data_IF_782438259949
#
_entry.id   IF_782438259949
#
_cell.length_a   1.000
_cell.length_b   1.000
_cell.length_c   1.000
_cell.angle_alpha   90.00
_cell.angle_beta   90.00
_cell.angle_gamma   90.00
#
_symmetry.space_group_name_H-M   'P 1'
#
loop_
_entity.id
_entity.type
_entity.pdbx_description
1 polymer ?
#
# COMPACT_ATOMS: atom_id res chain seq x y z
N UNK A 1 52.58 -31.88 -41.99
CA UNK A 1 53.99 -33.20 -41.80
C UNK A 1 54.75 -32.31 -40.40
N UNK A 2 54.93 -33.37 -39.51
CA UNK A 2 56.02 -33.12 -38.51
C UNK A 2 56.06 -31.66 -37.49
N UNK A 3 56.17 -31.52 -36.33
CA UNK A 3 56.56 -32.20 -34.89
C UNK A 3 58.08 -31.31 -34.89
N UNK A 4 58.32 -30.69 -33.50
CA UNK A 4 57.99 -31.41 -32.42
C UNK A 4 57.99 -30.23 -31.14
N UNK A 5 57.84 -30.54 -30.00
CA UNK A 5 57.80 -30.32 -28.65
C UNK A 5 59.53 -30.28 -28.31
N UNK A 6 59.63 -29.37 -27.30
CA UNK A 6 60.44 -29.44 -26.29
C UNK A 6 60.21 -28.35 -25.05
N UNK A 7 60.52 -29.65 -23.98
CA UNK A 7 60.02 -29.06 -22.33
C UNK A 7 61.44 -29.07 -22.13
N UNK A 8 61.18 -27.85 -21.04
CA UNK A 8 62.19 -27.89 -19.51
C UNK A 8 61.70 -26.97 -18.78
N UNK A 9 61.52 -27.68 -17.64
CA UNK A 9 60.86 -27.28 -16.15
C UNK A 9 62.12 -27.04 -15.13
N UNK A 10 61.91 -26.54 -13.85
CA UNK A 10 63.07 -25.50 -13.60
C UNK A 10 64.29 -26.08 -12.34
N UNK A 11 64.52 -25.23 -11.54
CA UNK A 11 64.27 -24.85 -10.34
C UNK A 11 64.70 -23.98 -9.31
N UNK A 12 63.72 -23.56 -8.40
CA UNK A 12 64.12 -23.35 -6.99
C UNK A 12 64.47 -21.72 -6.40
N UNK A 13 63.90 -20.94 -5.63
CA UNK A 13 64.07 -21.07 -4.35
C UNK A 13 64.38 -19.53 -3.60
N UNK A 14 64.40 -18.75 -2.40
CA UNK A 14 63.89 -19.12 -1.19
C UNK A 14 63.01 -17.46 -1.09
N UNK A 15 62.24 -17.39 -0.28
CA UNK A 15 62.00 -16.98 1.02
C UNK A 15 62.62 -16.18 1.96
N UNK A 16 62.18 -14.81 2.56
CA UNK A 16 61.82 -14.90 4.23
C UNK A 16 61.37 -13.58 4.02
N UNK A 17 60.56 -12.97 5.13
CA UNK A 17 59.72 -13.54 6.24
C UNK A 17 58.67 -12.70 6.68
N UNK A 18 57.97 -13.18 7.39
CA UNK A 18 56.65 -12.20 8.41
C UNK A 18 56.47 -11.33 9.37
N UNK A 19 55.50 -10.47 9.46
CA UNK A 19 55.36 -10.74 11.00
C UNK A 19 53.64 -10.43 10.99
N UNK A 20 52.72 -10.33 11.62
CA UNK A 20 51.82 -10.54 11.84
C UNK A 20 51.26 -9.37 13.70
N UNK A 21 50.26 -8.90 14.00
CA UNK A 21 49.34 -9.49 15.19
C UNK A 21 47.92 -9.20 15.07
N UNK A 22 47.20 -9.58 15.82
CA UNK A 22 46.34 -9.60 16.89
C UNK A 22 44.91 -8.62 16.14
N UNK A 23 43.60 -9.33 16.17
CA UNK A 23 43.02 -10.01 16.59
C UNK A 23 41.72 -9.20 17.31
N UNK A 24 40.60 -9.31 17.19
CA UNK A 24 39.70 -9.10 17.70
C UNK A 24 38.01 -10.14 17.17
N UNK A 25 37.44 -10.46 18.05
CA UNK A 25 36.03 -10.48 18.03
C UNK A 25 34.87 -9.96 18.18
N UNK A 26 34.00 -9.68 17.18
CA UNK A 26 32.94 -9.12 17.07
C UNK A 26 31.53 -9.67 16.52
N UNK A 27 30.96 -10.70 17.33
CA UNK A 27 29.38 -10.43 16.99
C UNK A 27 28.34 -10.81 15.71
N UNK A 28 27.97 -11.82 15.71
CA UNK A 28 26.77 -12.08 14.61
C UNK A 28 25.64 -11.27 15.79
N UNK A 29 24.62 -10.24 14.55
CA UNK A 29 23.93 -9.02 14.93
C UNK A 29 22.56 -10.42 14.36
N UNK A 30 22.17 -10.75 15.37
CA UNK A 30 20.46 -10.77 15.31
C UNK A 30 19.62 -9.90 15.23
N UNK A 31 18.91 -9.43 14.15
CA UNK A 31 17.85 -8.43 14.49
C UNK A 31 16.87 -8.70 15.11
N UNK A 32 16.98 -8.01 16.41
CA UNK A 32 15.89 -7.89 17.63
C UNK A 32 14.52 -8.14 16.74
N UNK A 33 13.52 -8.40 17.03
CA UNK A 33 11.97 -8.22 16.68
C UNK A 33 11.71 -7.25 17.89
N UNK A 34 11.22 -5.94 17.54
CA UNK A 34 10.31 -5.02 18.58
C UNK A 34 9.30 -5.60 18.88
N UNK A 35 9.49 -6.09 19.47
CA UNK A 35 7.82 -6.76 20.52
C UNK A 35 7.40 -5.25 21.05
N UNK A 36 6.43 -4.60 20.57
CA UNK A 36 6.15 -3.29 20.98
C UNK A 36 4.52 -3.55 20.91
N UNK A 37 3.84 -4.95 21.33
CA UNK A 37 2.36 -5.30 21.44
C UNK A 37 1.43 -4.48 22.74
N UNK A 38 1.56 -3.43 22.60
CA UNK A 38 0.15 -2.82 24.28
C UNK A 38 -0.49 -3.96 24.50
N UNK A 39 -0.54 -4.91 25.26
CA UNK A 39 -1.65 -5.81 25.81
C UNK A 39 -2.59 -4.89 25.95
N UNK A 40 -3.71 -4.37 26.05
CA UNK A 40 -4.91 -3.88 25.99
C UNK A 40 -5.45 -4.92 27.72
N UNK A 41 -5.20 -4.60 28.45
CA UNK A 41 -5.31 -5.18 30.03
C UNK A 41 -7.19 -5.12 30.39
N UNK A 42 -7.61 -6.52 30.73
CA UNK A 42 -9.18 -6.51 30.43
C UNK A 42 -9.56 -5.79 32.11
N UNK A 43 -10.11 -4.66 31.79
CA UNK A 43 -10.96 -3.96 33.09
C UNK A 43 -11.65 -5.02 33.76
N UNK A 44 -11.64 -5.47 35.11
CA UNK A 44 -12.54 -5.81 36.05
C UNK A 44 -13.40 -4.90 36.46
N UNK A 45 -14.57 -5.56 37.01
CA UNK A 45 -15.70 -4.79 37.54
C UNK A 45 -15.94 -5.04 39.08
N UNK A 46 -15.78 -3.89 39.41
CA UNK A 46 -16.14 -4.25 40.92
C UNK A 46 -17.77 -4.26 40.84
N UNK A 47 -18.35 -5.04 41.52
CA UNK A 47 -19.62 -5.17 42.60
C UNK A 47 -19.38 -4.66 44.54
N UNK A 48 -20.77 -3.98 44.59
CA UNK A 48 -20.34 -3.68 45.89
C UNK A 48 -21.10 -2.39 46.40
N UNK A 49 -22.21 -2.50 47.03
CA UNK A 49 -23.10 -1.17 47.50
C UNK A 49 -22.38 -0.32 48.80
N UNK A 50 -23.39 0.88 48.76
CA UNK A 50 -23.23 1.35 49.96
C UNK A 50 -23.30 2.87 49.95
N UNK A 51 -25.49 3.28 49.92
CA UNK A 51 -26.19 4.32 50.52
C UNK A 51 -25.41 5.53 50.79
N UNK A 52 -26.55 6.63 50.03
CA UNK A 52 -27.03 7.99 50.79
C UNK A 52 -26.42 8.88 50.51
N UNK A 53 -26.82 10.00 49.83
CA UNK A 53 -26.52 11.54 49.63
C UNK A 53 -27.58 12.20 48.88
N UNK A 54 -28.65 12.66 49.12
CA UNK A 54 -29.63 13.57 48.50
C UNK A 54 -29.14 15.06 48.45
N UNK A 55 -28.21 15.13 46.92
CA UNK A 55 -27.85 16.50 46.68
C UNK A 55 -28.91 16.67 45.30
N UNK A 56 -29.69 17.76 45.29
CA UNK A 56 -30.25 18.29 44.04
C UNK A 56 -29.60 18.92 43.68
N UNK A 57 -29.65 19.12 42.10
CA UNK A 57 -29.33 20.07 41.17
C UNK A 57 -30.06 20.04 40.39
N UNK A 58 -29.59 21.04 39.30
CA UNK A 58 -30.79 20.99 38.43
C UNK A 58 -30.47 20.03 36.90
N UNK A 59 -31.51 19.63 36.27
CA UNK A 59 -31.63 19.84 34.98
C UNK A 59 -30.86 20.95 33.84
N UNK A 60 -29.67 20.49 33.53
CA UNK A 60 -29.39 21.41 32.50
C UNK A 60 -29.75 20.85 31.03
N UNK A 61 -30.12 20.73 30.21
CA UNK A 61 -31.12 20.24 28.89
C UNK A 61 -29.46 20.53 27.81
N UNK A 62 -28.36 19.55 27.95
CA UNK A 62 -27.86 20.12 26.99
C UNK A 62 -28.09 19.06 25.48
N UNK A 63 -29.11 19.66 24.90
CA UNK A 63 -29.34 19.76 23.71
C UNK A 63 -28.30 20.28 22.53
N UNK A 64 -27.20 19.53 22.35
CA UNK A 64 -25.97 20.03 21.45
C UNK A 64 -26.57 19.24 20.06
N UNK A 65 -26.85 20.63 19.06
CA UNK A 65 -27.10 20.06 17.66
C UNK A 65 -26.30 19.94 17.07
N UNK A 66 -26.16 19.09 16.21
CA UNK A 66 -24.90 18.17 15.45
C UNK A 66 -24.97 19.52 14.31
N UNK A 67 -23.26 20.16 14.62
CA UNK A 67 -23.55 21.49 13.30
C UNK A 67 -23.84 20.73 11.89
N UNK A 68 -24.21 21.54 11.08
CA UNK A 68 -25.27 21.79 10.12
C UNK A 68 -23.88 20.98 8.98
N UNK A 69 -24.41 20.04 8.04
CA UNK A 69 -23.92 19.87 6.67
C UNK A 69 -22.57 20.86 5.90
N UNK A 70 -21.24 20.12 5.80
CA UNK A 70 -20.64 21.44 4.93
C UNK A 70 -21.39 21.56 3.47
N UNK A 71 -21.23 22.63 3.29
CA UNK A 71 -22.13 22.91 1.85
C UNK A 71 -21.20 22.88 1.20
N UNK A 72 -21.87 22.44 -0.13
CA UNK A 72 -21.52 21.96 -1.47
C UNK A 72 -20.75 20.97 -2.25
N UNK A 73 -21.22 20.13 -2.62
CA UNK A 73 -20.61 18.82 -3.25
C UNK A 73 -21.19 19.90 -4.66
N UNK A 74 -19.90 20.25 -5.61
CA UNK A 74 -19.92 21.42 -6.42
C UNK A 74 -20.13 19.89 -7.79
N UNK A 75 -21.47 20.11 -8.75
CA UNK A 75 -21.78 19.29 -9.36
C UNK A 75 -20.33 18.91 -10.41
N UNK A 76 -19.66 17.88 -10.16
CA UNK A 76 -18.78 17.78 -10.70
C UNK A 76 -18.71 17.40 -12.39
N UNK A 77 -17.63 17.88 -12.89
CA UNK A 77 -17.91 18.07 -14.78
C UNK A 77 -17.96 16.49 -15.04
N UNK A 78 -18.28 16.04 -15.92
CA UNK A 78 -18.27 14.54 -16.32
C UNK A 78 -17.14 14.40 -16.97
N UNK A 79 -15.99 13.71 -15.91
CA UNK A 79 -15.29 13.11 -16.69
C UNK A 79 -15.02 12.12 -17.43
N UNK A 80 -14.76 12.23 -18.78
CA UNK A 80 -14.94 11.12 -19.43
C UNK A 80 -13.45 10.49 -19.67
N UNK A 81 -13.96 8.65 -19.62
CA UNK A 81 -12.47 7.99 -19.35
C UNK A 81 -11.69 7.64 -20.41
N UNK A 82 -10.26 8.25 -20.07
CA UNK A 82 -9.51 8.36 -20.85
C UNK A 82 -9.12 6.53 -21.47
N UNK A 83 -9.18 5.34 -20.76
CA UNK A 83 -8.95 4.10 -20.55
C UNK A 83 -10.23 3.06 -20.52
N UNK A 84 -10.92 2.74 -21.20
CA UNK A 84 -12.01 1.53 -20.56
C UNK A 84 -11.53 0.16 -20.91
N UNK A 85 -11.52 -0.91 -19.92
CA UNK A 85 -11.12 -2.51 -20.20
C UNK A 85 -12.44 -3.26 -19.56
N UNK A 86 -12.34 -4.01 -19.26
CA UNK A 86 -13.00 -5.13 -18.27
C UNK A 86 -12.06 -5.62 -17.91
N UNK A 87 -10.86 -6.01 -17.86
CA UNK A 87 -9.72 -6.58 -17.22
C UNK A 87 -8.88 -5.37 -16.31
N UNK A 88 -7.99 -6.29 -15.77
CA UNK A 88 -6.93 -5.08 -15.21
C UNK A 88 -6.04 -3.51 -15.71
N UNK A 89 -5.79 -2.79 -15.08
CA UNK A 89 -4.78 -1.82 -15.53
C UNK A 89 -3.43 -1.73 -14.94
N UNK A 90 -2.27 -1.77 -15.00
CA UNK A 90 -1.16 -1.38 -14.40
C UNK A 90 -1.16 0.16 -14.71
N UNK A 91 -1.12 0.77 -13.43
CA UNK A 91 -0.78 2.36 -13.22
C UNK A 91 0.39 2.46 -12.33
N UNK A 92 1.33 3.56 -12.96
CA UNK A 92 2.60 3.52 -12.27
C UNK A 92 2.67 4.92 -11.99
N UNK A 93 3.01 5.64 -10.52
CA UNK A 93 3.61 6.48 -10.26
C UNK A 93 4.86 7.14 -10.27
N UNK A 94 5.50 8.03 -9.66
CA UNK A 94 6.57 8.85 -9.65
C UNK A 94 7.07 8.59 -8.48
N UNK A 95 6.69 7.40 -8.01
CA UNK A 95 7.51 7.48 -6.65
C UNK A 95 8.20 5.75 -6.39
N UNK A 96 8.51 4.84 -5.47
CA UNK A 96 9.39 3.94 -5.63
C UNK A 96 9.21 2.85 -6.30
N UNK A 97 9.64 2.00 -7.01
CA UNK A 97 9.75 0.85 -8.04
C UNK A 97 10.69 -0.19 -8.27
N UNK A 98 10.94 -0.93 -7.46
CA UNK A 98 11.44 -2.17 -7.35
C UNK A 98 11.90 -2.86 -8.64
N UNK A 99 12.78 -3.36 -8.56
CA UNK A 99 13.17 -4.22 -9.86
C UNK A 99 12.10 -5.57 -9.91
N UNK A 100 11.41 -5.34 -11.28
CA UNK A 100 10.76 -6.29 -11.63
C UNK A 100 9.24 -6.30 -11.56
N UNK A 101 8.94 -5.41 -10.09
CA UNK A 101 7.71 -4.93 -9.79
C UNK A 101 6.69 -4.87 -11.31
N UNK A 102 7.35 -3.45 -12.18
CA UNK A 102 6.47 -3.17 -12.85
C UNK A 102 5.87 -4.65 -14.33
N UNK A 103 7.17 -5.58 -14.28
CA UNK A 103 7.13 -6.82 -15.31
C UNK A 103 6.07 -7.55 -14.62
N UNK A 104 6.02 -7.33 -12.74
CA UNK A 104 4.97 -8.90 -12.43
C UNK A 104 3.67 -8.15 -12.35
N UNK A 105 3.51 -6.96 -12.78
CA UNK A 105 1.76 -6.32 -12.53
C UNK A 105 1.36 -6.54 -14.00
N UNK A 106 2.50 -6.00 -14.96
CA UNK A 106 1.68 -6.29 -16.08
C UNK A 106 2.12 -7.62 -16.75
N UNK A 107 2.20 -8.78 -16.41
CA UNK A 107 1.82 -10.50 -16.48
C UNK A 107 0.39 -10.57 -16.36
N UNK A 108 -0.13 -9.44 -15.28
CA UNK A 108 -1.38 -9.87 -14.68
C UNK A 108 -2.59 -8.80 -15.41
N UNK A 109 -1.89 -7.51 -15.40
CA UNK A 109 -2.65 -6.40 -15.78
C UNK A 109 -1.79 -5.73 -17.10
N UNK A 110 -1.73 -6.07 -18.40
CA UNK A 110 -1.30 -5.60 -19.54
C UNK A 110 -1.47 -4.16 -20.12
N UNK A 111 -2.22 -3.77 -19.32
CA UNK A 111 -2.68 -2.12 -20.21
C UNK A 111 -2.40 -1.07 -18.43
N UNK A 112 -0.73 -0.63 -19.69
CA UNK A 112 -0.42 0.38 -18.74
C UNK A 112 -0.29 1.67 -18.80
N UNK A 113 -0.66 2.51 -17.47
CA UNK A 113 -0.93 3.61 -17.46
C UNK A 113 -0.33 4.52 -16.38
N UNK A 114 0.60 5.80 -16.78
CA UNK A 114 1.55 6.25 -16.32
C UNK A 114 0.72 7.88 -15.69
N UNK A 115 0.84 8.12 -14.13
CA UNK A 115 0.58 8.94 -13.36
C UNK A 115 2.21 9.85 -13.88
N UNK A 116 2.00 11.12 -14.54
CA UNK A 116 2.53 11.94 -14.77
C UNK A 116 4.41 11.16 -14.71
N UNK A 117 5.10 11.92 -14.31
CA UNK A 117 6.48 10.98 -13.58
C UNK A 117 6.97 9.84 -13.65
N UNK A 118 5.77 9.05 -13.76
CA UNK A 118 5.21 7.44 -13.75
C UNK A 118 6.23 6.69 -15.29
N UNK A 119 5.84 7.94 -16.19
CA UNK A 119 6.53 7.75 -17.43
C UNK A 119 7.41 7.54 -17.66
N UNK A 120 7.97 8.34 -16.98
CA UNK A 120 9.98 8.13 -16.93
C UNK A 120 9.99 6.97 -16.31
N UNK A 121 9.81 6.39 -15.35
CA UNK A 121 9.93 5.02 -14.48
C UNK A 121 9.48 3.71 -15.40
N UNK A 122 8.17 4.19 -16.41
CA UNK A 122 7.99 3.49 -17.56
C UNK A 122 9.00 3.03 -18.60
N UNK A 123 9.42 3.89 -19.15
CA UNK A 123 10.57 3.81 -19.90
C UNK A 123 11.84 3.73 -19.82
N UNK A 124 12.02 3.87 -18.31
CA UNK A 124 13.53 3.39 -17.86
C UNK A 124 13.22 1.80 -17.77
N UNK A 125 12.33 1.17 -17.43
CA UNK A 125 11.73 -0.01 -17.29
C UNK A 125 11.85 -1.09 -18.73
N UNK A 126 11.84 -0.09 -19.87
CA UNK A 126 11.43 -0.54 -21.55
C UNK A 126 10.52 -0.64 -21.56
N UNK A 127 8.95 0.07 -21.19
CA UNK A 127 7.51 -0.25 -20.94
C UNK A 127 7.30 1.39 -22.16
N UNK A 128 7.02 1.75 -23.19
CA UNK A 128 5.65 2.81 -23.36
C UNK A 128 4.17 2.64 -22.95
N UNK A 129 4.14 3.37 -22.03
CA UNK A 129 3.11 3.50 -21.49
C UNK A 129 1.71 3.35 -22.40
N UNK A 130 0.37 3.11 -22.42
CA UNK A 130 -0.81 3.49 -23.02
C UNK A 130 -1.25 4.24 -22.81
N UNK A 131 -1.38 4.89 -21.82
CA UNK A 131 -1.59 6.57 -21.38
C UNK A 131 -0.76 7.30 -20.33
N UNK A 132 -0.14 8.23 -20.64
CA UNK A 132 0.29 8.93 -19.45
C UNK A 132 -0.81 10.15 -19.02
N UNK A 133 -1.61 10.22 -18.22
CA UNK A 133 -2.00 11.47 -17.33
C UNK A 133 -1.47 11.93 -15.97
N UNK A 134 -1.82 13.65 -16.37
CA UNK A 134 -0.97 14.57 -15.17
C UNK A 134 -1.18 15.79 -16.34
N UNK A 135 -0.86 16.92 -15.13
CA UNK A 135 -0.84 18.06 -15.68
C UNK A 135 0.87 18.17 -16.69
N UNK A 136 1.95 17.22 -16.73
CA UNK A 136 3.18 17.29 -17.29
C UNK A 136 4.04 18.64 -16.93
N UNK A 137 3.82 18.65 -15.39
CA UNK A 137 5.06 19.60 -14.56
C UNK A 137 6.08 18.58 -14.31
N UNK A 138 6.04 17.65 -13.97
CA UNK A 138 6.73 16.48 -13.89
C UNK A 138 7.54 15.57 -14.76
N UNK A 139 6.46 15.27 -15.52
CA UNK A 139 7.48 14.40 -16.57
C UNK A 139 8.63 14.70 -17.37
N UNK A 140 9.71 13.99 -17.53
CA UNK A 140 10.60 14.60 -18.03
C UNK A 140 10.46 14.86 -19.90
N UNK A 141 11.62 15.79 -20.46
CA UNK A 141 10.95 16.16 -21.72
C UNK A 141 11.26 14.84 -23.05
N UNK A 142 12.55 13.98 -22.63
CA UNK A 142 12.94 13.15 -22.99
C UNK A 142 11.42 12.53 -23.05
N UNK A 143 11.19 11.78 -22.36
CA UNK A 143 9.74 10.66 -21.95
C UNK A 143 8.81 11.52 -22.74
N UNK A 144 8.19 12.82 -22.15
CA UNK A 144 7.11 13.07 -23.47
C UNK A 144 7.48 13.33 -24.87
N UNK A 145 8.58 13.00 -25.07
CA UNK A 145 9.12 12.81 -26.90
C UNK A 145 8.76 11.50 -26.80
N UNK A 146 9.24 11.01 -26.18
CA UNK A 146 9.28 8.94 -26.69
C UNK A 146 7.89 8.85 -27.00
N UNK A 147 7.08 9.31 -26.07
CA UNK A 147 5.66 9.15 -26.14
C UNK A 147 4.66 9.40 -27.02
N UNK A 148 3.62 8.63 -27.55
CA UNK A 148 3.10 9.34 -28.80
C UNK A 148 2.22 10.04 -28.24
N UNK A 149 1.86 11.36 -29.36
CA UNK A 149 1.22 12.59 -28.68
C UNK A 149 -0.18 12.24 -28.35
N UNK A 150 -0.63 10.86 -28.63
CA UNK A 150 -2.38 11.05 -28.21
C UNK A 150 -2.63 9.84 -27.06
N UNK A 151 -1.22 9.73 -26.69
CA UNK A 151 -1.74 8.57 -25.42
C UNK A 151 -1.12 9.80 -23.99
N UNK A 152 -1.08 11.12 -24.50
CA UNK A 152 -0.64 12.49 -23.38
C UNK A 152 -1.99 12.98 -23.16
N UNK A 153 -2.34 12.89 -22.38
CA UNK A 153 -3.59 12.92 -21.73
C UNK A 153 -3.34 14.40 -20.57
N UNK A 154 -3.23 15.40 -20.90
CA UNK A 154 -2.87 16.49 -20.61
C UNK A 154 -4.50 16.89 -19.36
N UNK A 155 -4.27 16.90 -18.16
CA UNK A 155 -5.12 17.40 -17.15
C UNK A 155 -4.74 18.85 -16.44
N UNK A 156 -4.80 20.03 -16.66
CA UNK A 156 -4.41 21.33 -16.05
C UNK A 156 -5.41 21.39 -14.89
N UNK A 157 -5.90 21.43 -14.72
CA UNK A 157 -6.81 20.66 -12.70
C UNK A 157 -5.50 20.88 -12.00
N UNK A 158 -5.56 21.34 -10.72
CA UNK A 158 -4.73 21.61 -9.59
C UNK A 158 -4.90 21.35 -8.16
N UNK A 159 -5.99 20.38 -8.06
CA UNK A 159 -6.89 20.46 -6.91
C UNK A 159 -6.82 18.89 -6.35
N UNK A 160 -6.70 18.26 -7.48
CA UNK A 160 -6.48 17.16 -7.37
C UNK A 160 -4.63 16.42 -7.29
N UNK A 161 -4.51 15.14 -7.00
CA UNK A 161 -3.24 14.52 -7.14
C UNK A 161 -3.13 13.70 -8.37
N UNK A 162 -2.15 13.61 -9.44
CA UNK A 162 -2.00 12.34 -10.55
C UNK A 162 -2.74 11.31 -9.91
N UNK A 163 -2.62 10.37 -9.08
CA UNK A 163 -2.91 9.45 -8.98
C UNK A 163 -5.07 9.53 -8.72
N UNK A 164 -5.41 11.01 -8.42
CA UNK A 164 -6.99 10.88 -8.23
C UNK A 164 -7.38 11.32 -9.88
N UNK A 165 -6.32 11.93 -10.53
CA UNK A 165 -6.78 11.99 -12.31
C UNK A 165 -6.54 11.05 -12.91
N UNK A 166 -5.65 9.76 -12.41
CA UNK A 166 -5.37 8.77 -13.36
C UNK A 166 -6.71 8.00 -12.94
N UNK A 167 -7.01 7.72 -11.70
CA UNK A 167 -8.33 6.91 -11.49
C UNK A 167 -9.97 7.43 -11.96
N UNK A 168 -9.77 8.52 -11.73
CA UNK A 168 -10.98 9.05 -12.52
C UNK A 168 -11.11 9.38 -14.13
N UNK A 169 -10.42 8.47 -14.29
CA UNK A 169 -10.49 8.60 -16.19
C UNK A 169 -9.88 6.96 -16.45
N UNK A 170 -9.64 6.02 -15.60
CA UNK A 170 -9.51 4.72 -15.92
C UNK A 170 -10.79 3.88 -15.34
N UNK A 171 -11.31 3.42 -16.46
CA UNK A 171 -12.66 2.69 -16.16
C UNK A 171 -12.33 1.11 -16.51
N UNK A 172 -11.98 0.33 -15.40
CA UNK A 172 -11.05 -1.27 -15.12
C UNK A 172 -12.00 -1.56 -14.09
N UNK A 173 -11.45 -3.55 -15.13
CA UNK A 173 -12.08 -4.36 -13.58
C UNK A 173 -11.52 -4.30 -12.35
N UNK A 174 -10.25 -3.95 -12.29
CA UNK A 174 -9.05 -3.63 -11.31
C UNK A 174 -8.04 -3.11 -11.86
N UNK A 175 -7.44 -2.40 -10.79
CA UNK A 175 -6.23 -1.37 -10.68
C UNK A 175 -5.25 -2.38 -9.67
N UNK A 176 -3.65 -2.14 -10.81
CA UNK A 176 -2.68 -2.19 -9.47
C UNK A 176 -1.82 -1.30 -10.12
N UNK A 177 -1.65 -0.79 -8.84
CA UNK A 177 -1.08 0.44 -8.49
C UNK A 177 0.40 0.34 -8.17
N UNK A 178 1.66 1.12 -8.42
CA UNK A 178 3.01 1.01 -8.37
C UNK A 178 3.34 2.43 -8.36
N UNK A 179 4.65 2.53 -7.42
CA UNK A 179 4.91 3.65 -7.03
C UNK A 179 4.06 5.14 -6.84
N UNK A 180 3.06 4.54 -6.36
CA UNK A 180 2.45 5.56 -5.40
C UNK A 180 2.99 5.14 -3.53
N UNK A 181 4.04 4.81 -3.29
CA UNK A 181 4.83 5.15 -1.72
C UNK A 181 6.01 5.18 -2.11
N UNK A 182 6.66 5.30 -0.72
CA UNK A 182 8.46 5.48 -0.99
C UNK A 182 9.02 6.19 -0.90
N UNK A 183 8.75 7.66 -1.53
CA UNK A 183 9.42 8.68 -1.44
C UNK A 183 8.73 9.44 -0.82
N UNK A 184 8.16 10.26 -1.23
CA UNK A 184 7.42 11.80 -0.27
C UNK A 184 5.98 11.27 0.58
N UNK A 185 5.78 11.34 1.86
CA UNK A 185 4.95 10.65 2.45
C UNK A 185 3.74 11.43 2.49
N UNK A 186 3.88 12.60 2.04
CA UNK A 186 2.75 13.32 1.26
C UNK A 186 1.78 13.03 0.32
N UNK A 187 2.31 12.48 -0.52
CA UNK A 187 1.98 11.45 -1.54
C UNK A 187 1.51 10.51 -1.71
N UNK A 188 2.16 9.53 -0.54
CA UNK A 188 1.73 8.51 0.22
C UNK A 188 0.19 8.40 0.59
N UNK A 189 0.27 9.18 1.49
CA UNK A 189 -1.34 10.05 2.06
C UNK A 189 -2.28 10.16 1.46
N UNK A 190 -1.84 11.33 0.60
CA UNK A 190 -2.50 11.54 -0.82
C UNK A 190 -3.66 10.15 -1.54
N UNK A 191 -2.40 9.10 -1.84
CA UNK A 191 -2.66 8.19 -2.88
C UNK A 191 -3.71 6.80 -1.72
N UNK A 192 -3.54 7.04 -0.95
CA UNK A 192 -4.32 6.13 0.31
C UNK A 192 -5.65 6.76 0.22
N UNK A 193 -5.46 8.09 0.80
CA UNK A 193 -6.76 9.17 0.78
C UNK A 193 -7.36 9.04 -0.44
N UNK A 194 -7.14 8.99 -1.37
CA UNK A 194 -7.70 8.58 -2.86
C UNK A 194 -8.20 7.25 -3.23
N UNK A 195 -7.80 6.19 -2.17
CA UNK A 195 -8.12 4.54 -3.03
C UNK A 195 -9.75 5.03 -2.01
N UNK A 196 -9.81 5.40 -0.49
CA UNK A 196 -11.14 5.75 -0.07
C UNK A 196 -12.26 6.28 -0.32
N UNK A 197 -11.92 7.21 -1.67
CA UNK A 197 -13.15 8.08 -2.32
C UNK A 197 -12.95 6.86 -3.63
N UNK A 198 -12.67 6.33 -3.94
CA UNK A 198 -13.20 4.91 -4.78
C UNK A 198 -14.24 3.55 -4.25
N UNK A 199 -14.55 3.71 -3.50
CA UNK A 199 -15.46 2.54 -3.04
C UNK A 199 -15.97 1.72 -4.07
N UNK A 200 -16.19 0.34 -3.55
CA UNK A 200 -16.51 -0.36 -4.74
C UNK A 200 -15.76 -0.80 -5.55
N UNK A 201 -14.23 -0.54 -6.06
CA UNK A 201 -13.47 -0.78 -7.17
C UNK A 201 -12.26 -1.26 -6.71
N UNK A 202 -11.31 -2.27 -7.18
CA UNK A 202 -10.81 -2.94 -6.70
C UNK A 202 -9.57 -2.53 -7.13
N UNK A 203 -8.82 -1.66 -6.31
CA UNK A 203 -7.48 -1.32 -6.24
C UNK A 203 -6.68 -1.89 -5.37
N UNK A 204 -5.78 -2.40 -6.06
CA UNK A 204 -4.24 -2.99 -4.69
C UNK A 204 -3.34 -1.70 -5.68
N UNK A 205 -2.93 -1.10 -3.79
CA UNK A 205 -1.33 -0.25 -4.02
C UNK A 205 -0.15 -1.40 -4.20
N UNK A 206 0.30 -2.10 -4.62
CA UNK A 206 1.93 -2.71 -4.38
C UNK A 206 3.02 -2.27 -4.44
N UNK A 207 3.23 -1.88 -2.76
CA UNK A 207 4.27 -1.21 -1.95
C UNK A 207 5.61 -2.42 -1.92
N UNK A 208 6.59 -1.62 -1.57
CA UNK A 208 8.11 -2.47 -1.78
C UNK A 208 7.91 -3.96 -0.19
N UNK A 209 6.82 -3.55 0.53
CA UNK A 209 6.59 -4.69 1.68
C UNK A 209 5.65 -5.36 1.84
N UNK A 210 4.28 -4.25 1.33
CA UNK A 210 3.10 -4.62 1.75
C UNK A 210 2.34 -3.96 0.37
N UNK A 211 0.90 -5.43 0.14
CA UNK A 211 -0.06 -4.93 -0.79
C UNK A 211 -1.27 -3.89 0.45
N UNK A 212 -1.48 -2.97 -0.32
CA UNK A 212 -2.71 -2.10 0.38
C UNK A 212 -3.71 -2.05 -0.49
N UNK A 213 -4.76 -2.17 0.06
CA UNK A 213 -6.21 -1.97 -0.69
C UNK A 213 -7.41 -1.78 0.28
N UNK A 214 -8.43 -1.00 -0.40
CA UNK A 214 -9.64 -0.68 0.70
C UNK A 214 -10.63 -2.06 0.90
N UNK A 215 -10.66 -2.39 2.25
CA UNK A 215 -11.57 -3.49 2.60
C UNK A 215 -13.25 -2.99 1.88
N UNK A 216 -13.33 -4.08 1.02
CA UNK A 216 -14.88 -4.29 0.84
C UNK A 216 -16.00 -4.47 2.13
N UNK A 217 -16.87 -4.53 1.84
CA UNK A 217 -18.19 -4.47 2.82
C UNK A 217 -18.16 -6.28 3.45
N UNK A 218 -17.70 -7.15 2.81
CA UNK A 218 -17.49 -8.44 3.02
C UNK A 218 -15.93 -9.19 2.24
N UNK A 219 -15.05 -9.73 3.65
CA UNK A 219 -14.00 -9.95 2.80
C UNK A 219 -13.47 -11.25 3.41
N UNK A 220 -13.41 -12.56 2.18
CA UNK A 220 -12.80 -13.61 2.25
C UNK A 220 -11.54 -13.92 2.09
N UNK A 221 -10.44 -14.24 2.93
CA UNK A 221 -8.86 -14.47 2.41
C UNK A 221 -8.26 -15.85 3.29
N UNK A 222 -8.59 -16.70 2.41
CA UNK A 222 -7.78 -18.27 2.39
C UNK A 222 -6.37 -17.95 2.61
N UNK A 223 -5.99 -16.88 4.16
CA UNK A 223 -4.58 -16.40 4.46
C UNK A 223 -4.10 -18.09 4.89
N UNK A 224 -2.60 -18.07 5.03
CA UNK A 224 -1.83 -19.12 6.06
C UNK A 224 -1.74 -18.27 7.63
N UNK A 225 -1.89 -19.58 8.07
CA UNK A 225 -1.74 -19.35 9.72
C UNK A 225 -0.15 -18.46 9.92
N UNK A 226 -0.14 -17.52 10.66
CA UNK A 226 0.87 -15.79 10.73
C UNK A 226 1.08 -15.43 9.92
N UNK A 227 0.43 -15.47 9.25
CA UNK A 227 0.27 -14.13 7.77
C UNK A 227 -0.01 -12.55 8.65
N UNK A 228 0.90 -11.58 8.94
CA UNK A 228 0.41 -10.51 9.05
C UNK A 228 -0.96 -9.67 8.34
N UNK A 229 -1.88 -9.27 9.36
CA UNK A 229 -3.22 -8.44 8.81
C UNK A 229 -2.91 -7.30 9.79
N UNK A 230 -2.90 -6.24 8.93
CA UNK A 230 -3.03 -4.77 9.06
C UNK A 230 -4.45 -4.17 8.74
N UNK A 231 -5.08 -3.63 9.74
CA UNK A 231 -6.72 -2.85 9.63
C UNK A 231 -6.20 -1.51 9.74
N UNK A 232 -6.46 -0.47 9.16
CA UNK A 232 -5.99 1.02 9.21
C UNK A 232 -7.29 2.25 8.95
N UNK A 233 -7.69 2.72 9.81
CA UNK A 233 -8.80 3.26 9.30
C UNK A 233 -8.56 4.55 8.84
N UNK A 234 -9.06 4.85 7.88
CA UNK A 234 -9.17 6.62 7.25
C UNK A 234 -10.45 7.44 7.69
N UNK A 235 -11.35 6.48 8.38
CA UNK A 235 -12.31 7.69 8.89
C UNK A 235 -12.83 6.54 10.07
N UNK A 236 -14.06 6.77 10.56
CA UNK A 236 -14.55 6.10 11.31
C UNK A 236 -15.16 4.95 10.84
N UNK A 237 -15.02 3.81 11.69
CA UNK A 237 -14.71 2.30 11.07
C UNK A 237 -15.25 1.37 12.28
N UNK A 238 -15.48 -0.07 11.63
CA UNK A 238 -15.95 -0.74 13.03
C UNK A 238 -16.03 -1.86 11.81
N UNK A 239 -15.94 -3.32 12.79
CA UNK A 239 -16.05 -4.45 11.74
C UNK A 239 -15.83 -5.79 12.44
N UNK A 240 -16.47 -7.21 12.02
CA UNK A 240 -16.36 -8.46 12.85
C UNK A 240 -15.47 -9.09 12.22
N UNK A 241 -14.66 -10.51 13.00
CA UNK A 241 -13.63 -11.12 12.51
C UNK A 241 -13.51 -12.80 12.82
N UNK A 242 -13.55 -13.14 11.88
CA UNK A 242 -13.20 -14.72 12.32
C UNK A 242 -11.84 -14.84 11.45
N UNK A 243 -11.20 -15.78 11.93
CA UNK A 243 -9.53 -16.09 12.18
C UNK A 243 -8.34 -15.34 12.44
N UNK A 244 -8.64 -14.17 12.55
CA UNK A 244 -7.31 -13.44 13.65
C UNK A 244 -7.35 -13.94 14.43
N UNK A 245 -6.11 -13.03 15.41
CA UNK A 245 -5.81 -13.52 16.42
C UNK A 245 -6.15 -12.83 17.95
N UNK A 246 -6.34 -11.55 17.25
CA UNK A 246 -7.21 -10.34 17.85
C UNK A 246 -8.54 -9.64 16.82
N UNK A 247 -9.55 -10.39 17.55
CA UNK A 247 -11.03 -10.28 17.15
C UNK A 247 -11.34 -8.76 17.06
N UNK A 248 -11.85 -8.07 16.29
CA UNK A 248 -12.10 -6.97 15.92
C UNK A 248 -13.64 -6.67 16.45
N UNK A 249 -14.33 -7.39 16.90
CA UNK A 249 -15.96 -7.39 17.43
C UNK A 249 -16.01 -6.37 18.61
N UNK A 250 -16.83 -5.38 18.44
CA UNK A 250 -17.15 -4.20 19.34
C UNK A 250 -15.97 -3.11 19.39
N UNK A 251 -14.73 -3.31 18.32
CA UNK A 251 -13.70 -1.95 18.44
C UNK A 251 -14.73 -1.28 17.20
N UNK A 252 -14.78 -0.06 17.64
CA UNK A 252 -14.71 1.05 17.10
C UNK A 252 -13.48 2.01 17.11
N UNK A 253 -13.17 1.97 15.11
CA UNK A 253 -11.75 2.53 14.63
C UNK A 253 -11.91 3.58 14.46
N UNK A 254 -10.98 4.25 14.41
CA UNK A 254 -10.74 6.01 14.01
C UNK A 254 -9.20 6.40 14.15
N UNK A 255 -8.91 6.90 12.74
CA UNK A 255 -7.44 7.23 12.22
C UNK A 255 -6.97 8.11 13.69
N UNK A 256 -7.25 8.94 14.55
CA UNK A 256 -6.99 9.48 15.83
C UNK A 256 -7.72 8.55 17.20
N UNK A 257 -7.88 6.93 16.82
CA UNK A 257 -8.17 6.54 18.16
C UNK A 257 -7.64 5.07 18.00
N UNK A 258 -8.69 3.99 18.08
CA UNK A 258 -7.80 2.39 17.84
C UNK A 258 -7.50 2.37 16.70
N UNK A 259 -6.42 1.15 16.54
CA UNK A 259 -6.07 1.22 14.74
C UNK A 259 -5.71 -0.23 14.95
N UNK A 260 -5.92 -1.50 14.15
CA UNK A 260 -5.49 -2.71 13.80
C UNK A 260 -4.12 -3.27 13.15
N UNK A 261 -3.24 -2.47 13.77
CA UNK A 261 -1.96 -2.98 13.45
C UNK A 261 -1.55 -3.76 13.55
N UNK A 262 -0.33 -4.90 12.44
CA UNK A 262 0.10 -5.72 13.32
C UNK A 262 -1.04 -6.81 13.65
N UNK A 263 -1.97 -7.17 13.63
CA UNK A 263 -2.75 -8.68 13.31
C UNK A 263 -2.05 -9.98 13.13
N UNK A 264 -2.37 -10.44 13.09
CA UNK A 264 -2.21 -12.07 12.56
C UNK A 264 -2.98 -13.26 12.10
N UNK A 265 -3.13 -13.67 11.17
CA UNK A 265 -4.05 -14.62 10.66
C UNK A 265 -3.62 -16.02 11.41
N UNK A 266 -4.77 -16.66 12.29
CA UNK A 266 -4.57 -18.00 12.70
C UNK A 266 -4.78 -18.95 11.82
N UNK A 267 -5.42 -18.91 10.58
CA UNK A 267 -5.90 -19.53 9.11
C UNK A 267 -6.15 -18.60 8.43
N UNK A 268 -7.99 -19.19 7.69
CA UNK A 268 -8.42 -18.83 6.64
C UNK A 268 -9.16 -17.22 7.91
N UNK A 269 -8.88 -15.64 7.19
CA UNK A 269 -9.83 -14.56 7.68
C UNK A 269 -11.08 -14.10 6.99
N UNK A 270 -12.19 -14.32 7.86
CA UNK A 270 -13.56 -13.84 6.93
C UNK A 270 -13.73 -12.36 7.75
N UNK A 271 -13.81 -11.03 7.08
CA UNK A 271 -14.02 -9.64 7.79
C UNK A 271 -15.50 -9.30 7.56
N UNK A 272 -16.44 -8.77 8.05
CA UNK A 272 -17.02 -7.74 7.43
C UNK A 272 -16.79 -6.32 8.02
N UNK A 273 -17.29 -5.37 7.30
CA UNK A 273 -16.37 -3.88 7.57
C UNK A 273 -17.59 -3.04 7.66
N UNK A 274 -17.28 -1.50 7.97
CA UNK A 274 -18.06 -0.85 7.73
C UNK A 274 -17.48 0.30 8.12
N UNK A 275 -16.94 1.06 7.22
CA UNK A 275 -16.57 2.43 7.13
C UNK A 275 -15.29 2.30 6.17
N UNK A 276 -14.11 3.65 5.90
CA UNK A 276 -13.32 3.29 5.21
C UNK A 276 -12.15 2.48 6.08
N UNK A 277 -11.92 1.32 5.67
CA UNK A 277 -10.99 0.78 6.53
C UNK A 277 -10.04 0.13 5.01
N UNK A 278 -8.72 0.54 5.34
CA UNK A 278 -7.48 -0.26 4.33
C UNK A 278 -7.46 -1.49 5.07
N UNK A 279 -6.52 -2.44 3.88
CA UNK A 279 -5.79 -3.46 4.86
C UNK A 279 -4.59 -3.57 4.30
N UNK A 280 -3.87 -3.99 5.24
CA UNK A 280 -2.31 -3.90 4.96
C UNK A 280 -1.79 -5.24 4.83
N UNK A 281 -1.36 -6.45 3.85
CA UNK A 281 -1.01 -7.89 4.15
C UNK A 281 0.67 -7.84 3.39
N UNK A 282 1.42 -8.84 4.13
CA UNK A 282 2.74 -8.82 3.05
C UNK A 282 2.32 -8.94 1.58
N UNK A 283 3.37 -8.12 0.98
CA UNK A 283 3.09 -8.25 -0.53
C UNK A 283 2.99 -9.70 -1.51
N UNK A 284 3.67 -10.11 -0.92
CA UNK A 284 3.35 -11.75 -1.93
C UNK A 284 2.02 -11.99 -1.75
N UNK A 285 0.89 -11.67 -0.86
CA UNK A 285 -0.38 -11.91 -1.01
C UNK A 285 -1.18 -11.08 -2.01
N UNK A 286 -0.70 -10.52 -2.42
CA UNK A 286 -1.29 -9.27 -3.37
C UNK A 286 -2.55 -10.26 -4.61
N UNK A 287 -2.17 -11.71 -4.93
CA UNK A 287 -2.61 -12.21 -5.97
C UNK A 287 -3.70 -12.75 -5.09
N UNK A 288 -3.37 -13.59 -4.03
CA UNK A 288 -4.78 -13.67 -3.48
C UNK A 288 -5.79 -12.67 -2.80
N UNK A 289 -5.13 -11.69 -3.07
CA UNK A 289 -6.30 -10.42 -2.57
C UNK A 289 -7.40 -9.82 -3.59
N UNK A 290 -5.82 -9.85 -4.47
CA UNK A 290 -6.64 -9.75 -6.16
C UNK A 290 -7.88 -10.77 -6.13
N UNK A 291 -7.88 -11.87 -6.37
CA UNK A 291 -8.88 -12.73 -6.46
C UNK A 291 -10.05 -13.19 -5.98
N UNK A 292 -9.96 -12.35 -4.52
CA UNK A 292 -10.64 -12.11 -3.71
C UNK A 292 -11.29 -10.85 -3.37
N UNK A 293 -10.91 -9.89 -4.73
CA UNK A 293 -11.73 -8.67 -4.99
C UNK A 293 -12.30 -8.51 -6.65
N UNK A 294 -12.05 -9.50 -7.12
CA UNK A 294 -12.26 -9.51 -8.32
C UNK A 294 -13.27 -10.49 -8.95
#
# INVERSE_FOLDING_TARGET
>A
MTSRRCVHDPPHAAALGAVRPAGLDAGLHHPGACRHGLAVRPVRSPSGAGRTGDLCLPRAAVGRALPASIPGRRQGAVVIPVLRTAGGVTLVGGGELGHGDLAEALSTAPLLVAADSGADAALAAGHVPDAVIGDFDSISPEAQARIPRERLHRVAEQDSTDFAKCLSRIDAGFVLALGFEGRRLDHTLAALTVMTQNRGRAILMLGAEDVTFLAPPRLDLPLAADTRVSLWPMGPARGISTGLRWPIDGIEFAPHGTVGTSNIALGPVSLAIEGPMLVLLPREQWRLVLAALT
#
